data_IF_149261286171
#
_entry.id   IF_149261286171
#
_cell.length_a   1.000
_cell.length_b   1.000
_cell.length_c   1.000
_cell.angle_alpha   90.00
_cell.angle_beta   90.00
_cell.angle_gamma   90.00
#
_symmetry.space_group_name_H-M   'P 1'
#
loop_
_entity.id
_entity.type
_entity.pdbx_description
1 polymer ?
#
# COMPACT_ATOMS: atom_id res chain seq x y z
N UNK A 1 51.47 55.95 -63.14
CA UNK A 1 52.39 54.99 -63.63
C UNK A 1 52.77 53.70 -62.44
N UNK A 2 52.83 52.37 -62.41
CA UNK A 2 53.01 51.32 -61.21
C UNK A 2 52.47 51.62 -60.24
N UNK A 3 52.13 50.84 -59.09
CA UNK A 3 52.05 49.16 -59.50
C UNK A 3 51.01 48.68 -58.52
N UNK A 4 50.50 47.98 -58.88
CA UNK A 4 49.30 47.31 -57.97
C UNK A 4 50.12 45.76 -57.74
N UNK A 5 50.97 46.13 -56.36
CA UNK A 5 50.82 44.74 -55.72
C UNK A 5 49.80 44.49 -54.99
N UNK A 6 48.90 43.21 -55.14
CA UNK A 6 48.04 42.63 -54.30
C UNK A 6 49.22 42.07 -52.96
N UNK A 7 48.67 42.47 -52.12
CA UNK A 7 49.08 41.03 -50.84
C UNK A 7 47.81 40.51 -50.54
N UNK A 8 47.43 39.97 -50.24
CA UNK A 8 45.97 38.52 -50.25
C UNK A 8 45.86 38.93 -48.27
N UNK A 9 45.73 39.47 -47.89
CA UNK A 9 44.77 38.59 -46.43
C UNK A 9 44.82 37.47 -46.15
N UNK A 10 45.62 36.79 -45.29
CA UNK A 10 45.24 35.41 -44.79
C UNK A 10 43.80 35.74 -44.39
N UNK A 11 43.02 34.19 -45.06
CA UNK A 11 41.71 33.88 -44.38
C UNK A 11 42.03 33.55 -42.91
N UNK A 12 41.26 34.12 -42.09
CA UNK A 12 41.16 33.75 -40.62
C UNK A 12 40.22 32.81 -41.11
N UNK A 13 40.91 31.50 -40.36
CA UNK A 13 40.01 30.12 -40.02
C UNK A 13 39.43 30.36 -38.66
N UNK A 14 38.42 30.19 -38.97
CA UNK A 14 37.24 30.40 -37.73
C UNK A 14 37.27 29.21 -36.80
N UNK A 15 38.94 29.01 -36.46
CA UNK A 15 38.72 27.86 -35.14
C UNK A 15 37.72 28.19 -34.06
N UNK A 16 36.81 27.82 -34.40
CA UNK A 16 35.91 27.12 -33.37
C UNK A 16 36.73 26.03 -32.34
N UNK A 17 36.80 26.60 -31.07
CA UNK A 17 37.21 26.16 -30.47
C UNK A 17 36.27 24.86 -29.85
N UNK A 18 36.56 23.54 -30.40
CA UNK A 18 35.85 22.42 -30.11
C UNK A 18 35.49 22.27 -28.63
N UNK A 19 34.49 22.83 -28.04
CA UNK A 19 34.02 22.75 -26.41
C UNK A 19 34.56 21.58 -26.13
N UNK A 20 35.29 21.21 -25.16
CA UNK A 20 35.54 19.87 -24.27
C UNK A 20 33.78 19.45 -24.04
N UNK A 21 33.51 17.86 -24.19
CA UNK A 21 32.21 17.79 -24.25
C UNK A 21 31.78 17.20 -22.93
N UNK A 22 32.84 17.62 -22.06
CA UNK A 22 32.54 17.84 -20.06
C UNK A 22 31.97 19.37 -19.71
N UNK A 23 32.25 20.46 -20.40
CA UNK A 23 31.05 21.66 -20.14
C UNK A 23 30.34 21.92 -21.02
N UNK A 24 29.43 21.69 -21.86
CA UNK A 24 28.18 20.85 -22.42
C UNK A 24 27.17 21.04 -21.57
N UNK A 25 27.58 20.39 -20.37
CA UNK A 25 26.59 19.94 -19.16
C UNK A 25 26.18 21.38 -18.39
N UNK A 26 26.53 22.64 -18.44
CA UNK A 26 26.24 23.48 -17.51
C UNK A 26 25.22 24.33 -18.50
N UNK A 27 25.18 24.70 -19.93
CA UNK A 27 24.86 25.71 -20.58
C UNK A 27 23.62 25.17 -20.98
N UNK A 28 23.07 23.64 -20.91
CA UNK A 28 22.10 22.86 -21.74
C UNK A 28 20.88 23.36 -20.53
N UNK A 29 20.19 23.90 -20.49
CA UNK A 29 19.19 24.14 -19.31
C UNK A 29 18.08 23.37 -20.17
N UNK A 30 17.65 22.35 -20.86
CA UNK A 30 16.92 21.83 -21.41
C UNK A 30 16.84 20.05 -22.11
N UNK A 31 18.25 19.22 -21.51
CA UNK A 31 18.34 18.21 -22.39
C UNK A 31 19.43 17.61 -22.14
N UNK A 32 20.42 17.82 -21.09
CA UNK A 32 21.57 17.22 -20.76
C UNK A 32 20.94 16.06 -19.62
N UNK A 33 20.93 15.50 -19.84
CA UNK A 33 20.79 14.05 -18.79
C UNK A 33 21.36 14.72 -17.14
N UNK A 34 20.79 14.79 -16.59
CA UNK A 34 21.15 15.34 -15.03
C UNK A 34 20.26 14.01 -14.60
N UNK A 35 21.17 13.29 -13.93
CA UNK A 35 20.96 11.97 -13.35
C UNK A 35 19.99 12.97 -12.22
N UNK A 36 18.48 12.44 -12.39
CA UNK A 36 17.23 12.39 -11.47
C UNK A 36 17.86 11.97 -10.10
N UNK A 37 19.08 12.87 -9.73
CA UNK A 37 19.20 12.83 -8.15
C UNK A 37 17.90 12.97 -7.17
N UNK A 38 17.13 11.81 -6.69
CA UNK A 38 16.16 12.07 -5.52
C UNK A 38 16.57 12.57 -4.62
N UNK A 39 16.50 14.01 -4.30
CA UNK A 39 17.01 14.53 -3.30
C UNK A 39 16.63 14.06 -1.92
N UNK A 40 17.36 13.67 -1.15
CA UNK A 40 17.28 13.30 0.01
C UNK A 40 16.48 14.15 0.58
N UNK A 41 15.72 13.63 1.41
CA UNK A 41 14.56 14.63 2.39
C UNK A 41 14.86 14.49 4.06
N UNK A 42 15.00 15.10 4.65
CA UNK A 42 14.83 15.04 6.07
C UNK A 42 13.44 14.82 6.69
N UNK A 43 13.63 13.25 7.07
CA UNK A 43 12.05 13.37 7.66
C UNK A 43 12.00 13.42 9.33
N UNK A 44 11.19 14.60 9.64
CA UNK A 44 11.14 14.12 11.13
C UNK A 44 9.65 14.06 11.88
N UNK A 45 8.78 13.88 11.23
CA UNK A 45 7.13 13.77 10.99
C UNK A 45 7.14 12.06 11.26
N UNK A 46 7.41 11.47 12.70
CA UNK A 46 6.40 10.03 12.74
C UNK A 46 5.81 9.64 12.03
N UNK A 47 4.71 10.22 11.39
CA UNK A 47 3.67 9.43 11.00
C UNK A 47 3.94 9.41 9.31
N UNK A 48 5.08 9.32 8.81
CA UNK A 48 5.79 9.00 7.72
C UNK A 48 6.46 7.75 7.12
N UNK A 49 6.62 7.18 9.10
CA UNK A 49 7.21 5.87 9.47
C UNK A 49 6.25 5.04 8.53
N UNK A 50 4.58 5.51 8.58
CA UNK A 50 3.74 4.25 8.41
C UNK A 50 3.97 3.84 6.54
N UNK A 51 4.13 2.82 6.47
CA UNK A 51 3.99 2.17 5.01
C UNK A 51 2.97 3.02 4.20
N UNK A 52 1.62 3.37 4.19
CA UNK A 52 0.61 3.61 3.66
C UNK A 52 0.32 5.13 3.55
N UNK A 53 1.43 5.98 4.36
CA UNK A 53 1.23 7.40 4.88
C UNK A 53 0.88 7.89 3.49
N UNK A 54 1.65 8.02 2.65
CA UNK A 54 1.68 8.34 1.24
C UNK A 54 0.15 8.35 0.16
N UNK A 55 0.07 6.79 0.40
CA UNK A 55 -1.75 6.27 -0.44
C UNK A 55 -2.37 6.71 0.05
N UNK A 56 -2.61 7.16 1.68
CA UNK A 56 -3.49 7.81 2.47
C UNK A 56 -3.48 9.46 1.92
N UNK A 57 -2.07 9.93 2.30
CA UNK A 57 -2.25 11.13 1.83
C UNK A 57 -2.74 11.52 0.19
N UNK A 58 -2.65 10.96 -0.85
CA UNK A 58 -2.90 10.59 -2.30
C UNK A 58 -4.49 10.46 -2.58
N UNK A 59 -5.22 9.70 -1.88
CA UNK A 59 -6.46 9.07 -1.57
C UNK A 59 -7.14 10.98 -1.11
N UNK A 60 -6.53 11.37 -0.31
CA UNK A 60 -7.30 12.79 0.33
C UNK A 60 -7.38 13.77 -0.65
N UNK A 61 -6.63 14.04 -1.71
CA UNK A 61 -6.61 14.85 -2.77
C UNK A 61 -7.39 15.40 -3.11
N UNK A 62 -7.94 16.49 -3.72
CA UNK A 62 -8.80 16.83 -4.65
C UNK A 62 -9.29 16.19 -6.37
N UNK A 63 -10.21 16.13 -6.60
CA UNK A 63 -9.87 15.90 -8.20
C UNK A 63 -10.11 17.05 -8.72
N UNK A 64 -8.97 17.83 -9.20
CA UNK A 64 -9.01 19.31 -9.55
C UNK A 64 -8.18 18.73 -10.78
N UNK A 65 -7.95 19.76 -11.80
CA UNK A 65 -7.25 20.26 -12.64
C UNK A 65 -5.48 19.78 -12.91
N UNK A 66 -5.49 19.79 -11.57
CA UNK A 66 -3.75 19.83 -10.89
C UNK A 66 -4.01 18.50 -10.23
N UNK A 67 -4.75 17.30 -10.27
CA UNK A 67 -4.33 16.36 -9.55
C UNK A 67 -2.95 15.30 -9.72
N UNK A 68 -2.67 15.21 -11.01
CA UNK A 68 -1.60 14.59 -11.55
C UNK A 68 -0.53 15.55 -10.94
N UNK A 69 -0.26 16.86 -11.09
CA UNK A 69 0.84 17.50 -10.47
C UNK A 69 1.22 17.39 -9.51
N UNK A 70 -0.48 17.52 -8.48
CA UNK A 70 -0.65 17.17 -6.60
C UNK A 70 0.27 15.76 -6.54
N UNK A 71 -0.01 14.78 -7.45
CA UNK A 71 0.76 13.34 -7.34
C UNK A 71 2.31 13.58 -7.62
N UNK A 72 2.27 13.92 -8.19
CA UNK A 72 3.78 13.87 -8.92
C UNK A 72 4.64 14.65 -7.77
N UNK A 73 3.98 15.95 -7.40
CA UNK A 73 4.72 16.36 -5.91
C UNK A 73 4.72 15.07 -4.87
N UNK A 74 3.57 14.64 -4.57
CA UNK A 74 3.43 13.67 -3.34
C UNK A 74 4.45 12.58 -3.48
N UNK A 75 4.86 11.98 -5.26
CA UNK A 75 5.78 10.62 -5.30
C UNK A 75 7.06 11.46 -5.00
N UNK A 76 7.43 12.55 -5.19
CA UNK A 76 8.95 12.97 -4.96
C UNK A 76 9.12 13.17 -3.85
N UNK A 77 8.10 13.51 -2.77
CA UNK A 77 8.39 13.41 -1.32
C UNK A 77 8.70 11.90 -1.00
N UNK A 78 7.61 11.48 -1.73
CA UNK A 78 7.14 9.87 -0.91
C UNK A 78 9.04 8.97 -1.40
N UNK A 79 9.57 9.65 -2.65
CA UNK A 79 10.43 8.17 -3.00
C UNK A 79 11.95 9.44 -1.98
N UNK A 80 11.67 10.57 -1.58
CA UNK A 80 12.93 10.74 -1.15
C UNK A 80 13.01 11.14 0.14
N UNK A 81 11.78 10.78 0.94
CA UNK A 81 11.41 10.47 2.51
C UNK A 81 11.99 8.42 2.82
N UNK A 82 11.44 7.96 1.55
CA UNK A 82 11.39 6.51 2.16
C UNK A 82 12.92 5.79 1.92
N UNK A 83 13.96 6.84 1.44
CA UNK A 83 15.72 6.31 1.67
C UNK A 83 16.11 6.82 3.34
N UNK A 84 15.53 7.46 4.00
CA UNK A 84 15.56 7.72 5.47
C UNK A 84 14.81 6.90 6.42
N UNK A 85 13.18 6.99 5.87
CA UNK A 85 12.57 6.31 6.47
C UNK A 85 12.67 4.04 6.60
N UNK A 86 13.65 3.92 5.24
CA UNK A 86 13.99 2.61 5.18
C UNK A 86 15.33 2.30 6.29
N UNK A 87 15.50 3.62 7.04
CA UNK A 87 16.62 3.37 7.88
C UNK A 87 16.26 3.63 9.42
N UNK A 88 15.69 4.30 9.52
CA UNK A 88 14.94 4.99 10.61
C UNK A 88 14.13 4.65 11.22
N UNK A 89 13.21 4.13 10.36
CA UNK A 89 11.57 3.87 10.49
C UNK A 89 11.03 2.20 11.16
N UNK A 90 11.83 1.94 10.97
CA UNK A 90 11.94 0.03 11.96
C UNK A 90 11.74 0.61 13.21
N UNK A 91 12.21 1.44 13.90
CA UNK A 91 12.28 1.72 15.15
C UNK A 91 12.01 3.18 16.16
N UNK A 92 10.81 2.95 15.30
CA UNK A 92 9.43 4.17 15.51
C UNK A 92 11.27 5.37 15.80
N UNK A 93 12.31 5.86 15.31
CA UNK A 93 13.18 6.75 15.56
C UNK A 93 13.27 8.49 14.87
N UNK A 94 11.94 8.18 14.08
CA UNK A 94 11.92 9.70 13.02
C UNK A 94 10.55 10.60 14.45
N UNK A 95 11.85 11.67 14.64
CA UNK A 95 10.76 12.28 15.55
C UNK A 95 11.89 12.78 16.81
N UNK A 96 12.45 11.15 17.11
CA UNK A 96 13.42 11.36 18.31
C UNK A 96 15.30 12.02 18.19
N UNK A 97 15.18 12.99 18.71
CA UNK A 97 16.30 13.63 18.18
C UNK A 97 17.58 13.77 19.51
N UNK A 98 17.25 12.37 20.25
CA UNK A 98 18.38 13.43 21.26
C UNK A 98 19.02 11.87 20.99
N UNK A 99 18.56 10.66 21.07
CA UNK A 99 19.23 9.07 21.59
C UNK A 99 19.04 7.92 20.63
N UNK A 100 17.89 7.98 19.20
CA UNK A 100 17.44 7.03 18.66
C UNK A 100 17.48 5.79 19.28
N UNK A 101 16.56 5.56 20.76
CA UNK A 101 16.25 4.79 20.87
C UNK A 101 16.94 4.03 21.75
N UNK A 102 18.36 4.18 21.85
CA UNK A 102 19.58 4.02 22.74
C UNK A 102 19.10 4.08 24.20
N UNK A 103 19.42 3.48 25.47
CA UNK A 103 19.06 3.76 26.54
C UNK A 103 20.44 4.63 27.14
N UNK A 104 20.41 5.43 28.48
CA UNK A 104 20.79 6.61 28.69
C UNK A 104 21.67 5.65 29.70
N UNK A 105 23.17 6.13 29.73
CA UNK A 105 24.25 5.22 30.36
C UNK A 105 25.18 6.47 30.64
N UNK A 106 24.67 6.06 32.18
CA UNK A 106 26.02 6.38 33.26
C UNK A 106 27.50 6.28 33.17
N UNK A 107 27.79 7.71 32.51
CA UNK A 107 29.25 7.51 31.91
C UNK A 107 30.61 7.36 32.70
N UNK A 108 29.68 7.16 34.30
CA UNK A 108 30.94 7.65 35.39
C UNK A 108 31.11 5.92 35.89
N UNK A 109 30.07 5.40 35.39
CA UNK A 109 30.18 3.59 35.56
C UNK A 109 31.56 3.37 35.42
N UNK A 110 32.34 2.34 35.85
CA UNK A 110 32.96 1.74 35.05
C UNK A 110 32.98 0.85 34.41
N UNK A 111 33.64 0.86 33.36
CA UNK A 111 34.08 -0.35 31.79
C UNK A 111 33.90 -1.41 32.32
N UNK A 112 32.54 -2.40 31.29
CA UNK A 112 32.37 -3.97 31.84
C UNK A 112 33.51 -4.68 31.78
N UNK A 113 34.83 -4.70 31.74
CA UNK A 113 35.59 -5.73 32.28
C UNK A 113 36.20 -5.37 33.78
N UNK A 114 35.97 -4.12 34.34
CA UNK A 114 36.11 -3.72 35.37
C UNK A 114 35.30 -3.92 36.63
N UNK A 115 34.15 -3.95 35.92
CA UNK A 115 32.74 -4.17 36.61
C UNK A 115 32.64 -4.84 38.19
N UNK A 116 33.05 -6.00 38.25
CA UNK A 116 33.60 -6.79 39.13
C UNK A 116 34.36 -6.98 39.46
N UNK A 117 35.50 -6.17 39.58
CA UNK A 117 37.09 -5.60 40.47
C UNK A 117 36.59 -5.28 41.74
N UNK A 118 36.52 -5.60 42.89
CA UNK A 118 36.26 -5.32 43.81
C UNK A 118 37.20 -4.00 44.33
N UNK A 119 38.32 -4.10 44.16
CA UNK A 119 38.98 -3.18 44.21
C UNK A 119 39.16 -1.83 43.98
N UNK A 120 38.05 -1.49 42.79
CA UNK A 120 38.05 -0.46 41.83
C UNK A 120 36.70 0.21 43.00
N UNK A 121 35.95 -0.14 44.13
CA UNK A 121 35.10 0.31 44.65
C UNK A 121 35.79 0.85 46.13
N UNK A 122 37.24 0.43 46.06
CA UNK A 122 37.64 1.31 47.38
C UNK A 122 38.79 2.30 47.09
N UNK A 123 39.32 2.53 45.06
CA UNK A 123 39.97 2.98 44.95
C UNK A 123 39.58 4.68 45.01
N UNK A 124 40.78 5.32 44.96
CA UNK A 124 40.35 6.79 44.97
C UNK A 124 39.76 7.36 43.31
N UNK A 125 38.92 8.47 43.44
CA UNK A 125 38.27 9.20 42.55
C UNK A 125 39.08 9.34 40.92
N UNK A 126 40.31 9.65 41.42
CA UNK A 126 40.79 9.77 39.90
C UNK A 126 40.94 8.24 39.20
N UNK A 127 41.12 7.73 40.18
CA UNK A 127 41.47 6.28 39.28
C UNK A 127 40.12 5.44 38.93
N UNK A 128 38.65 5.87 40.13
CA UNK A 128 37.94 5.30 39.15
C UNK A 128 37.33 5.84 37.98
N UNK A 129 37.67 7.35 38.02
CA UNK A 129 37.30 7.74 36.23
C UNK A 129 38.57 7.71 35.02
N UNK A 130 39.07 7.19 35.35
CA UNK A 130 40.25 6.53 34.23
C UNK A 130 39.65 5.19 33.82
N UNK A 131 39.13 4.74 35.13
CA UNK A 131 38.39 3.13 34.54
C UNK A 131 36.93 3.25 33.87
N UNK A 132 36.38 4.60 34.11
CA UNK A 132 35.08 4.59 33.58
C UNK A 132 34.85 4.67 32.08
N UNK A 133 33.27 4.50 31.69
CA UNK A 133 33.25 4.77 30.34
C UNK A 133 33.23 5.92 29.85
N UNK A 134 33.45 7.01 30.70
CA UNK A 134 33.87 8.20 29.79
C UNK A 134 35.17 8.77 29.21
N UNK A 135 36.27 7.87 30.43
CA UNK A 135 37.49 7.94 29.51
C UNK A 135 37.75 6.92 28.79
N UNK A 136 36.68 6.00 28.31
CA UNK A 136 36.74 4.88 27.58
C UNK A 136 36.83 4.82 26.06
N UNK A 137 36.85 4.14 25.52
CA UNK A 137 36.57 4.42 23.54
C UNK A 137 35.14 3.80 23.63
N UNK A 138 35.18 4.32 22.28
CA UNK A 138 33.43 4.07 21.86
C UNK A 138 32.86 2.38 21.61
N UNK A 139 34.01 1.64 21.49
CA UNK A 139 33.46 -0.20 21.84
C UNK A 139 32.82 0.24 23.41
N UNK A 140 33.55 0.61 24.56
CA UNK A 140 33.04 0.70 25.52
C UNK A 140 31.59 0.90 26.44
N UNK A 141 31.46 2.36 25.13
CA UNK A 141 30.29 3.11 25.72
C UNK A 141 29.07 2.04 24.67
N UNK A 142 29.41 1.47 23.69
CA UNK A 142 28.81 0.88 22.41
C UNK A 142 28.37 -0.62 23.00
N UNK A 143 29.14 -1.17 23.84
CA UNK A 143 29.16 -2.10 25.07
C UNK A 143 28.36 -2.05 26.12
N UNK A 144 28.35 -1.06 26.81
CA UNK A 144 27.83 -0.93 27.64
C UNK A 144 25.88 -0.34 26.90
N UNK A 145 25.67 0.09 25.78
CA UNK A 145 24.29 -0.42 25.59
C UNK A 145 24.05 -1.57 25.52
N UNK A 146 24.79 -2.80 24.54
CA UNK A 146 24.89 -3.63 24.22
C UNK A 146 24.05 -4.06 24.96
N UNK A 147 24.61 -4.46 26.46
CA UNK A 147 24.45 -4.89 27.90
C UNK A 147 23.13 -4.72 27.92
N UNK A 148 23.04 -3.45 28.60
CA UNK A 148 21.41 -3.01 28.97
C UNK A 148 20.44 -3.14 27.98
N UNK A 149 20.89 -3.37 26.82
CA UNK A 149 19.67 -3.77 26.00
C UNK A 149 18.82 -5.01 25.88
N UNK A 150 20.66 -5.79 26.33
CA UNK A 150 20.40 -7.39 26.27
C UNK A 150 19.70 -7.76 27.57
N UNK A 151 20.10 -7.08 28.82
CA UNK A 151 19.52 -7.25 29.97
C UNK A 151 17.97 -7.21 30.16
N UNK A 152 17.57 -5.97 29.02
CA UNK A 152 15.91 -5.73 29.39
C UNK A 152 15.16 -7.23 28.85
N UNK A 153 15.59 -8.10 27.80
CA UNK A 153 15.02 -8.80 27.05
C UNK A 153 15.16 -10.07 27.38
N UNK A 154 15.80 -10.29 28.11
CA UNK A 154 16.96 -11.84 28.48
C UNK A 154 15.87 -12.66 28.84
N UNK A 155 15.87 -14.08 28.73
CA UNK A 155 15.18 -14.95 30.08
C UNK A 155 15.68 -15.24 31.43
N UNK A 156 17.23 -15.47 30.81
CA UNK A 156 18.26 -15.66 32.36
C UNK A 156 19.25 -14.88 32.10
N UNK A 157 19.90 -14.69 33.46
CA UNK A 157 20.75 -14.56 33.68
C UNK A 157 22.25 -14.74 32.10
N UNK A 158 22.64 -16.01 31.90
CA UNK A 158 23.38 -16.71 31.10
C UNK A 158 23.12 -16.71 29.82
N UNK A 159 21.90 -16.15 29.06
CA UNK A 159 21.37 -16.90 28.42
C UNK A 159 22.32 -15.37 27.16
N UNK A 160 22.96 -16.21 26.41
CA UNK A 160 23.72 -15.67 25.18
C UNK A 160 23.62 -15.41 24.10
N UNK A 161 22.60 -16.39 23.39
CA UNK A 161 22.15 -17.50 22.54
C UNK A 161 20.72 -16.65 21.74
N UNK A 162 19.92 -16.68 22.39
CA UNK A 162 18.76 -16.50 22.21
C UNK A 162 18.09 -15.89 20.96
N UNK A 163 16.98 -16.09 20.47
CA UNK A 163 16.51 -15.09 19.31
C UNK A 163 16.45 -13.68 19.95
N UNK A 164 16.07 -13.74 21.05
CA UNK A 164 15.53 -12.72 21.93
C UNK A 164 17.26 -11.81 22.21
N UNK A 165 18.13 -12.31 22.71
CA UNK A 165 19.27 -11.77 23.03
C UNK A 165 19.93 -11.45 21.28
N UNK A 166 19.70 -12.54 20.64
CA UNK A 166 20.22 -11.86 19.09
C UNK A 166 19.61 -10.78 18.58
N UNK A 167 18.23 -10.41 18.87
CA UNK A 167 17.59 -9.08 18.05
C UNK A 167 17.77 -7.82 19.43
N UNK A 168 17.77 -7.92 20.39
CA UNK A 168 18.59 -6.92 21.30
C UNK A 168 19.96 -6.39 20.45
N UNK A 169 20.88 -7.51 20.28
CA UNK A 169 22.05 -7.04 19.89
C UNK A 169 22.56 -6.33 18.81
N UNK A 170 21.06 -6.85 17.67
CA UNK A 170 20.81 -6.15 16.48
C UNK A 170 20.57 -4.64 16.58
N UNK A 171 19.49 -5.16 17.31
CA UNK A 171 19.14 -3.73 17.56
C UNK A 171 20.04 -2.26 17.88
N UNK A 172 20.47 -2.36 18.87
CA UNK A 172 22.17 -1.68 19.83
C UNK A 172 22.73 -1.56 18.73
N UNK A 173 23.18 -2.05 17.76
CA UNK A 173 24.11 -2.62 16.73
C UNK A 173 23.76 -1.15 15.46
N UNK A 174 21.98 -1.09 14.97
CA UNK A 174 21.84 -0.37 14.43
C UNK A 174 21.14 0.69 14.71
N UNK A 175 20.48 0.94 16.09
CA UNK A 175 20.88 2.89 16.86
C UNK A 175 22.22 3.06 16.54
N UNK A 176 23.36 2.45 17.22
CA UNK A 176 24.65 2.82 17.75
C UNK A 176 24.99 3.22 16.27
N UNK A 177 24.96 2.87 15.33
CA UNK A 177 25.59 2.54 13.83
C UNK A 177 24.81 4.41 13.74
N UNK A 178 23.62 3.99 13.87
CA UNK A 178 22.76 5.48 13.08
C UNK A 178 23.02 6.55 13.71
N UNK A 179 23.29 6.82 15.07
CA UNK A 179 23.65 7.77 15.91
C UNK A 179 25.40 8.17 15.09
N UNK A 180 26.29 7.38 15.21
CA UNK A 180 27.49 7.46 14.00
C UNK A 180 27.05 7.75 12.66
N UNK A 181 26.56 7.27 11.89
CA UNK A 181 26.17 8.15 10.76
C UNK A 181 25.65 9.38 10.77
N UNK A 182 24.78 9.96 11.58
CA UNK A 182 24.19 11.45 11.92
C UNK A 182 25.74 12.51 12.65
N UNK A 183 26.53 11.85 13.51
CA UNK A 183 27.75 12.35 13.26
C UNK A 183 28.85 12.64 12.23
N UNK A 184 29.19 11.49 11.22
CA UNK A 184 29.61 11.62 10.11
C UNK A 184 28.46 12.77 9.38
N UNK A 185 27.85 12.93 8.87
CA UNK A 185 26.51 13.76 8.21
C UNK A 185 26.89 14.91 8.65
N UNK A 186 26.96 15.14 9.77
CA UNK A 186 27.17 16.86 10.70
C UNK A 186 28.89 17.45 10.20
N UNK A 187 29.39 15.98 9.82
CA UNK A 187 30.95 17.23 9.32
C UNK A 187 31.02 17.14 7.64
N UNK A 188 30.24 15.73 7.19
CA UNK A 188 30.42 15.73 5.66
C UNK A 188 28.87 15.57 5.19
N UNK A 189 28.45 16.19 4.11
CA UNK A 189 27.07 15.92 3.53
C UNK A 189 27.22 14.64 3.00
N UNK A 190 28.07 13.99 2.20
CA UNK A 190 28.47 12.69 1.96
C UNK A 190 28.01 11.49 2.86
N UNK A 191 26.60 10.70 2.73
CA UNK A 191 26.50 9.01 3.49
C UNK A 191 27.46 8.16 3.72
N UNK A 192 28.16 7.68 4.61
CA UNK A 192 29.42 6.73 4.50
C UNK A 192 28.29 5.48 5.06
N UNK A 193 28.46 5.09 3.10
CA UNK A 193 27.91 3.72 2.26
C UNK A 193 28.58 2.33 3.12
N UNK A 194 29.79 2.40 3.06
CA UNK A 194 30.06 1.41 3.95
C UNK A 194 29.61 0.78 5.11
N UNK A 195 28.93 1.74 5.93
CA UNK A 195 28.20 1.69 7.48
C UNK A 195 26.76 1.59 6.94
N UNK A 196 26.00 2.38 5.99
CA UNK A 196 24.90 2.59 5.63
C UNK A 196 24.33 1.15 5.00
N UNK A 197 25.42 0.40 4.54
CA UNK A 197 24.84 -0.94 3.53
C UNK A 197 25.06 -1.84 4.77
N UNK A 198 25.93 -1.48 5.98
CA UNK A 198 26.16 -2.77 7.02
C UNK A 198 24.78 -2.49 7.83
N UNK A 199 24.33 -1.15 8.25
CA UNK A 199 23.30 -0.83 8.58
C UNK A 199 22.20 -1.85 7.99
N UNK A 200 21.99 -1.90 6.76
CA UNK A 200 21.08 -2.45 5.89
C UNK A 200 20.62 -3.80 6.04
N UNK A 201 21.85 -4.31 5.90
CA UNK A 201 22.32 -5.93 6.52
C UNK A 201 21.99 -6.69 8.04
N UNK A 202 22.47 -5.76 8.42
CA UNK A 202 21.56 -6.33 10.30
C UNK A 202 20.23 -5.63 10.09
N UNK A 203 19.43 -4.77 9.82
CA UNK A 203 17.87 -4.57 9.38
C UNK A 203 17.26 -5.87 9.07
N UNK A 204 17.84 -6.18 7.79
CA UNK A 204 17.50 -7.29 7.11
C UNK A 204 17.21 -8.66 7.92
N UNK A 205 18.89 -9.20 8.89
CA UNK A 205 19.35 -9.90 9.87
C UNK A 205 18.31 -9.82 10.94
N UNK A 206 18.20 -8.53 11.82
CA UNK A 206 16.77 -8.90 12.49
C UNK A 206 15.36 -9.09 11.91
N UNK A 207 15.34 -8.17 11.04
CA UNK A 207 13.70 -9.11 10.61
C UNK A 207 13.57 -10.55 10.60
N UNK A 208 14.57 -11.36 10.13
CA UNK A 208 14.56 -12.73 9.56
C UNK A 208 14.06 -13.31 11.24
N UNK A 209 15.38 -12.23 12.40
CA UNK A 209 15.15 -13.02 13.75
C UNK A 209 13.68 -12.82 14.20
N UNK A 210 13.26 -11.55 14.30
CA UNK A 210 11.96 -11.64 14.17
C UNK A 210 10.69 -12.65 13.76
N UNK A 211 11.13 -12.69 12.48
CA UNK A 211 10.02 -13.29 12.14
C UNK A 211 10.24 -14.80 12.77
N UNK A 212 11.44 -15.16 12.99
CA UNK A 212 11.45 -16.33 13.53
C UNK A 212 11.43 -16.82 15.02
N UNK A 213 11.08 -15.47 15.51
CA UNK A 213 10.68 -15.41 17.16
C UNK A 213 9.37 -15.46 17.07
N UNK A 214 8.43 -14.95 16.26
CA UNK A 214 7.05 -14.71 16.25
C UNK A 214 6.71 -16.17 15.66
N UNK A 215 6.91 -16.89 14.87
CA UNK A 215 6.83 -18.29 14.11
C UNK A 215 7.20 -19.09 15.37
N UNK A 216 8.13 -19.32 16.30
CA UNK A 216 7.91 -19.73 17.42
C UNK A 216 7.32 -19.34 18.64
N UNK A 217 7.50 -18.15 19.39
CA UNK A 217 6.58 -18.07 20.32
C UNK A 217 6.63 -16.42 20.31
N UNK A 218 4.58 -16.05 19.77
CA UNK A 218 4.50 -14.62 19.94
C UNK A 218 4.14 -14.30 20.99
N UNK A 219 4.25 -14.65 21.86
CA UNK A 219 4.01 -13.90 23.74
C UNK A 219 5.61 -12.86 23.86
N UNK A 220 6.40 -13.32 23.87
CA UNK A 220 7.46 -13.34 23.47
C UNK A 220 8.17 -12.24 22.56
N UNK A 221 7.42 -12.54 21.62
CA UNK A 221 7.73 -11.85 20.37
C UNK A 221 7.15 -9.99 20.50
N UNK A 222 5.71 -10.14 21.01
CA UNK A 222 5.48 -9.07 21.74
C UNK A 222 6.31 -8.32 22.41
N UNK A 223 6.56 -9.05 23.80
CA UNK A 223 7.35 -8.61 24.86
C UNK A 223 8.74 -7.75 24.28
N UNK A 224 9.34 -8.75 23.23
CA UNK A 224 10.40 -7.74 22.55
C UNK A 224 10.53 -6.41 21.57
N UNK A 225 9.27 -6.77 20.99
CA UNK A 225 8.50 -5.71 20.48
C UNK A 225 8.94 -4.30 21.12
N UNK A 226 8.00 -4.41 22.20
CA UNK A 226 7.37 -3.83 23.35
C UNK A 226 8.73 -2.62 23.95
N UNK A 227 9.79 -3.60 24.66
CA UNK A 227 11.03 -3.73 25.29
C UNK A 227 11.91 -2.83 24.46
N UNK A 228 11.64 -3.16 23.54
CA UNK A 228 12.90 -2.67 22.54
C UNK A 228 12.26 -1.43 22.10
N UNK A 229 10.94 -1.43 21.81
CA UNK A 229 10.26 -0.03 20.91
C UNK A 229 10.43 -0.47 19.79
N UNK A 230 10.39 -1.46 18.61
CA UNK A 230 10.48 -2.18 17.30
C UNK A 230 9.35 -2.15 16.60
N UNK A 231 8.90 -0.94 15.56
CA UNK A 231 7.72 -1.19 14.79
C UNK A 231 8.28 -2.42 13.42
N UNK A 232 7.19 -3.22 14.18
CA UNK A 232 7.42 -4.30 13.32
C UNK A 232 6.18 -4.20 12.14
N UNK A 233 6.97 -4.59 10.66
CA UNK A 233 6.60 -4.40 9.70
C UNK A 233 6.22 -6.09 8.92
N UNK A 234 5.18 -6.04 8.31
CA UNK A 234 5.64 -7.65 7.12
C UNK A 234 5.65 -7.33 6.38
N UNK A 235 7.30 -7.62 4.96
CA UNK A 235 7.42 -7.06 3.88
C UNK A 235 6.48 -8.19 2.80
N UNK A 236 5.90 -7.16 1.84
CA UNK A 236 5.19 -7.60 1.29
C UNK A 236 6.32 -8.19 0.27
N UNK A 237 6.25 -8.81 -0.58
CA UNK A 237 7.19 -9.25 -1.89
C UNK A 237 7.45 -8.24 -2.72
N UNK A 238 8.19 -7.65 -2.85
CA UNK A 238 8.66 -6.43 -3.55
C UNK A 238 7.81 -6.33 -4.98
N UNK A 239 6.87 -5.46 -5.05
CA UNK A 239 6.29 -5.55 -5.98
C UNK A 239 7.57 -4.78 -7.45
N UNK A 240 7.19 -4.69 -8.46
CA UNK A 240 8.35 -4.17 -9.33
C UNK A 240 7.91 -2.66 -8.92
N UNK A 241 9.49 -1.97 -9.01
CA UNK A 241 9.20 -0.75 -8.75
C UNK A 241 9.08 0.24 -9.61
N UNK A 242 7.39 0.44 -8.55
CA UNK A 242 6.68 1.69 -9.02
C UNK A 242 6.94 2.66 -9.78
N UNK A 243 7.52 3.11 -10.95
CA UNK A 243 7.83 4.36 -11.52
C UNK A 243 7.03 5.40 -10.86
N UNK A 244 7.46 6.49 -11.01
CA UNK A 244 6.56 8.05 -10.85
C UNK A 244 4.60 7.65 -11.84
N UNK A 245 5.13 7.21 -12.73
CA UNK A 245 3.78 6.88 -14.12
C UNK A 245 2.66 5.44 -13.54
N UNK A 246 3.85 4.76 -13.38
CA UNK A 246 2.85 3.28 -12.43
C UNK A 246 1.97 3.66 -11.13
N UNK A 247 3.09 3.96 -10.07
CA UNK A 247 2.64 4.48 -9.22
C UNK A 247 1.16 5.97 -9.17
N UNK A 248 1.61 6.65 -10.17
CA UNK A 248 0.20 7.44 -9.87
C UNK A 248 -0.94 7.40 -10.94
N UNK A 249 -0.83 6.25 -11.82
CA UNK A 249 -1.67 5.52 -12.82
C UNK A 249 -2.50 4.53 -11.61
N UNK A 250 -1.80 3.84 -10.31
CA UNK A 250 -2.60 2.91 -9.86
C UNK A 250 -3.03 4.18 -8.70
N UNK A 251 -2.85 5.15 -8.21
CA UNK A 251 -3.73 5.89 -7.30
C UNK A 251 -4.81 6.48 -8.07
N UNK A 252 -4.80 6.89 -9.28
CA UNK A 252 -5.73 7.52 -9.86
C UNK A 252 -6.71 6.09 -10.03
N UNK A 253 -6.49 5.18 -10.54
CA UNK A 253 -7.23 3.93 -10.74
C UNK A 253 -7.97 3.49 -9.68
N UNK A 254 -7.49 3.53 -8.29
CA UNK A 254 -8.18 3.49 -6.91
C UNK A 254 -9.15 4.27 -6.63
N UNK A 255 -8.42 5.80 -7.09
CA UNK A 255 -9.31 6.61 -7.40
C UNK A 255 -11.38 7.17 -7.65
N UNK A 256 -10.42 6.23 -9.28
CA UNK A 256 -11.69 6.66 -10.07
C UNK A 256 -12.59 5.29 -9.79
N UNK A 257 -12.29 4.07 -9.25
CA UNK A 257 -12.77 2.87 -8.75
C UNK A 257 -14.06 3.24 -7.17
N UNK A 258 -12.94 4.18 -6.55
CA UNK A 258 -13.79 4.47 -5.10
C UNK A 258 -15.22 5.50 -5.62
N UNK A 259 -14.57 6.49 -6.99
CA UNK A 259 -15.82 7.56 -7.63
C UNK A 259 -16.96 6.58 -8.10
N UNK A 260 -16.46 5.15 -8.93
CA UNK A 260 -17.66 4.94 -9.28
C UNK A 260 -18.66 4.23 -8.37
N UNK A 261 -17.80 3.55 -7.14
CA UNK A 261 -18.57 2.93 -5.84
C UNK A 261 -19.43 4.14 -5.62
N UNK A 262 -18.78 4.94 -4.98
CA UNK A 262 -19.83 6.75 -4.64
C UNK A 262 -20.99 6.59 -5.39
N UNK A 263 -21.04 6.77 -6.71
CA UNK A 263 -21.93 6.96 -8.15
C UNK A 263 -22.93 5.91 -8.05
N UNK A 264 -22.29 4.59 -7.77
CA UNK A 264 -23.21 3.40 -7.41
C UNK A 264 -24.21 3.47 -6.73
N UNK A 265 -23.68 3.83 -5.16
CA UNK A 265 -24.13 4.19 -3.79
C UNK A 265 -25.14 5.01 -4.19
N UNK A 266 -24.53 6.16 -4.76
CA UNK A 266 -26.03 7.38 -4.61
C UNK A 266 -27.27 7.00 -5.32
N UNK A 267 -26.88 6.35 -6.81
CA UNK A 267 -28.17 5.79 -7.30
C UNK A 267 -28.59 5.01 -7.06
N UNK A 268 -28.12 3.85 -6.32
CA UNK A 268 -28.53 2.69 -5.76
C UNK A 268 -29.70 3.39 -4.79
N UNK A 269 -29.45 4.44 -3.53
CA UNK A 269 -30.34 5.11 -2.43
C UNK A 269 -31.39 5.52 -3.66
N UNK A 270 -31.06 6.40 -4.79
CA UNK A 270 -32.12 7.05 -5.20
C UNK A 270 -33.27 6.33 -5.89
N UNK A 271 -32.72 5.02 -6.27
CA UNK A 271 -33.70 4.12 -6.75
C UNK A 271 -34.43 2.97 -5.57
N UNK A 272 -33.89 3.46 -4.34
CA UNK A 272 -34.41 2.70 -3.56
C UNK A 272 -35.95 3.71 -2.53
N UNK A 273 -35.45 5.28 -2.84
CA UNK A 273 -36.18 6.15 -2.78
C UNK A 273 -37.77 5.92 -3.40
N UNK A 274 -37.15 5.96 -4.76
CA UNK A 274 -38.38 6.15 -5.45
C UNK A 274 -39.23 5.19 -6.13
N UNK A 275 -38.48 3.51 -5.16
CA UNK A 275 -38.85 2.12 -5.47
C UNK A 275 -40.82 2.27 -5.45
N UNK A 276 -41.09 2.59 -4.34
CA UNK A 276 -42.37 2.67 -4.25
C UNK A 276 -43.32 2.86 -5.18
N UNK A 277 -42.79 4.56 -5.45
CA UNK A 277 -43.67 5.26 -6.57
C UNK A 277 -43.70 4.60 -7.79
N UNK A 278 -42.84 3.84 -8.17
CA UNK A 278 -42.53 2.98 -9.43
C UNK A 278 -43.34 1.89 -9.25
N UNK A 279 -43.26 1.47 -8.16
CA UNK A 279 -44.15 -0.05 -7.90
C UNK A 279 -45.70 0.43 -8.09
N UNK A 280 -45.85 1.69 -7.67
CA UNK A 280 -47.39 1.99 -7.76
C UNK A 280 -48.01 2.29 -8.84
N UNK A 281 -46.83 3.09 -9.81
CA UNK A 281 -47.33 2.98 -11.12
C UNK A 281 -47.29 2.09 -11.73
N UNK A 282 -46.47 1.10 -11.65
CA UNK A 282 -46.60 -0.21 -12.64
C UNK A 282 -47.90 -0.89 -12.35
N UNK A 283 -48.11 -1.29 -11.02
CA UNK A 283 -49.11 -1.50 -9.84
C UNK A 283 -50.71 -1.31 -11.13
N UNK A 284 -50.73 0.45 -10.93
CA UNK A 284 -51.78 1.33 -11.61
C UNK A 284 -51.65 0.55 -13.30
N UNK A 285 -50.61 0.79 -13.85
CA UNK A 285 -50.57 0.38 -15.27
C UNK A 285 -50.96 -1.42 -15.59
N UNK A 286 -50.63 -1.86 -14.65
CA UNK A 286 -51.43 -3.73 -14.77
C UNK A 286 -52.73 -3.51 -14.31
N UNK A 287 -53.37 -2.98 -13.53
CA UNK A 287 -54.82 -2.93 -13.66
C UNK A 287 -55.30 -2.52 -14.63
N UNK A 288 -54.96 -1.29 -15.13
CA UNK A 288 -55.65 -0.83 -16.31
C UNK A 288 -55.68 -1.60 -17.97
N UNK A 289 -54.48 -2.59 -17.89
CA UNK A 289 -54.08 -3.67 -18.87
C UNK A 289 -54.92 -4.53 -18.79
N UNK A 290 -55.37 -5.08 -17.45
CA UNK A 290 -56.19 -6.02 -16.86
C UNK A 290 -57.43 -5.69 -17.50
N UNK A 291 -58.21 -4.70 -17.61
CA UNK A 291 -59.19 -3.91 -17.91
C UNK A 291 -59.58 -3.81 -19.06
N UNK A 292 -58.50 -3.62 -19.70
CA UNK A 292 -58.24 -3.96 -21.45
C UNK A 292 -58.32 -5.39 -21.82
N UNK A 293 -57.60 -5.90 -20.95
CA UNK A 293 -57.65 -7.34 -21.44
C UNK A 293 -59.31 -8.06 -21.51
N UNK A 294 -59.88 -7.70 -20.77
CA UNK A 294 -61.19 -8.31 -20.12
C UNK A 294 -62.22 -7.94 -21.27
N UNK A 295 -61.85 -6.15 -21.49
CA UNK A 295 -63.02 -5.95 -22.62
C UNK A 295 -63.05 -6.72 -24.22
N UNK A 296 -61.41 -6.69 -24.18
CA UNK A 296 -61.24 -7.46 -25.58
C UNK A 296 -62.00 -8.98 -25.68
N UNK A 297 -61.79 -9.60 -24.63
CA UNK A 297 -62.11 -11.13 -24.61
C UNK A 297 -63.60 -10.92 -24.40
N UNK A 298 -64.51 -9.62 -23.41
CA UNK A 298 -65.70 -9.61 -23.71
C UNK A 298 -66.34 -9.93 -25.14
N UNK A 299 -65.29 -8.82 -26.05
CA UNK A 299 -65.33 -8.10 -27.42
C UNK A 299 -65.37 -9.34 -28.45
N UNK A 300 -64.71 -10.46 -28.32
CA UNK A 300 -63.95 -11.42 -29.19
C UNK A 300 -65.23 -12.43 -28.78
N UNK A 301 -65.68 -12.71 -27.41
CA UNK A 301 -66.96 -13.58 -27.29
C UNK A 301 -67.77 -13.00 -27.73
N UNK A 302 -68.10 -11.87 -28.07
CA UNK A 302 -69.11 -11.05 -29.10
C UNK A 302 -69.30 -11.30 -29.92
N UNK A 303 -68.23 -10.97 -30.91
CA UNK A 303 -67.19 -11.49 -32.46
C UNK A 303 -68.01 -13.18 -32.67
N UNK A 304 -67.31 -14.01 -32.15
CA UNK A 304 -67.53 -15.31 -31.45
C UNK A 304 -69.01 -15.73 -31.49
N UNK A 305 -69.84 -14.96 -31.56
CA UNK A 305 -71.73 -15.70 -31.18
C UNK A 305 -72.01 -14.64 -32.79
N UNK A 306 -71.57 -13.36 -33.61
CA UNK A 306 -71.94 -12.84 -34.20
C UNK A 306 -71.62 -14.07 -35.32
N UNK A 307 -70.52 -14.34 -35.68
CA UNK A 307 -69.93 -15.30 -36.97
C UNK A 307 -70.54 -16.67 -36.63
N UNK A 308 -71.05 -17.05 -35.60
CA UNK A 308 -71.98 -18.20 -35.20
C UNK A 308 -70.99 -19.18 -34.96
N UNK A 309 -70.39 -19.21 -33.95
CA UNK A 309 -69.59 -20.32 -33.89
C UNK A 309 -69.23 -20.22 -32.13
N UNK A 310 -70.01 -20.05 -31.78
CA UNK A 310 -70.50 -20.21 -30.22
C UNK A 310 -72.20 -19.24 -30.39
N UNK A 311 -72.89 -20.53 -29.42
CA UNK A 311 -73.97 -19.88 -29.17
C UNK A 311 -74.34 -19.27 -27.74
N UNK A 312 -74.91 -18.10 -27.98
CA UNK A 312 -75.93 -17.55 -27.15
C UNK A 312 -76.61 -17.83 -26.05
N UNK A 313 -76.44 -17.97 -24.48
CA UNK A 313 -77.59 -18.99 -24.04
C UNK A 313 -77.77 -19.89 -24.10
N UNK A 314 -76.50 -20.74 -23.82
CA UNK A 314 -77.32 -22.12 -23.49
C UNK A 314 -77.44 -22.64 -22.26
N UNK A 315 -78.77 -22.39 -21.72
CA UNK A 315 -79.64 -23.08 -20.83
C UNK A 315 -79.13 -24.30 -20.53
N UNK A 316 -78.98 -25.08 -20.33
CA UNK A 316 -78.71 -26.69 -19.91
C UNK A 316 -77.23 -26.77 -20.12
N UNK A 317 -76.57 -27.54 -19.67
CA UNK A 317 -75.35 -28.24 -20.08
C UNK A 317 -75.92 -29.24 -21.29
N UNK A 318 -75.83 -29.52 -22.26
CA UNK A 318 -75.63 -30.70 -23.45
C UNK A 318 -74.91 -32.09 -22.88
N UNK A 319 -75.58 -32.72 -22.02
CA UNK A 319 -74.96 -34.09 -21.82
C UNK A 319 -75.94 -35.05 -22.97
N UNK A 320 -74.61 -35.76 -23.62
CA UNK A 320 -74.89 -36.27 -24.76
C UNK A 320 -76.26 -37.33 -24.54
N UNK A 321 -76.80 -37.85 -25.15
CA UNK A 321 -77.67 -38.84 -24.65
C UNK A 321 -76.49 -40.08 -25.02
N UNK A 322 -75.85 -40.46 -23.74
CA UNK A 322 -75.39 -41.17 -23.91
C UNK A 322 -75.42 -43.13 -24.98
N UNK A 323 -76.98 -43.33 -24.23
CA UNK A 323 -78.03 -44.25 -24.28
C UNK A 323 -77.87 -44.08 -26.40
N UNK A 324 -78.06 -43.30 -26.84
CA UNK A 324 -78.53 -43.68 -27.52
C UNK A 324 -77.71 -43.40 -29.00
N UNK A 325 -75.91 -42.83 -28.40
CA UNK A 325 -74.61 -42.47 -28.80
C UNK A 325 -74.22 -44.23 -28.57
N UNK A 326 -74.62 -44.77 -27.53
CA UNK A 326 -73.81 -46.19 -27.29
C UNK A 326 -75.18 -47.11 -28.69
N UNK A 327 -75.82 -46.68 -28.56
CA UNK A 327 -76.89 -47.38 -29.64
C UNK A 327 -76.45 -47.62 -30.95
N UNK A 328 -76.36 -46.28 -31.53
CA UNK A 328 -75.95 -46.15 -32.51
C UNK A 328 -74.67 -46.62 -33.01
N UNK A 329 -73.51 -45.95 -32.11
CA UNK A 329 -72.48 -47.07 -32.15
C UNK A 329 -72.30 -48.70 -31.96
N UNK A 330 -73.14 -49.07 -31.30
CA UNK A 330 -73.52 -50.67 -31.17
C UNK A 330 -73.90 -51.12 -32.68
N UNK A 331 -75.21 -50.44 -33.07
CA UNK A 331 -76.12 -50.78 -34.11
C UNK A 331 -75.28 -50.33 -35.51
N UNK A 332 -74.34 -49.28 -36.03
CA UNK A 332 -73.31 -49.14 -36.51
C UNK A 332 -72.51 -50.06 -36.60
N UNK A 333 -71.91 -50.14 -35.98
CA UNK A 333 -70.79 -51.40 -35.25
C UNK A 333 -71.43 -53.10 -36.36
N UNK A 334 -72.60 -53.64 -35.19
CA UNK A 334 -73.32 -54.87 -35.69
C UNK A 334 -73.41 -54.74 -37.40
N UNK A 335 -74.05 -53.04 -37.94
CA UNK A 335 -74.17 -53.16 -39.63
C UNK A 335 -73.41 -53.28 -40.44
N UNK A 336 -72.23 -52.44 -39.90
CA UNK A 336 -71.28 -52.23 -40.81
C UNK A 336 -69.64 -53.03 -40.72
N UNK A 337 -69.98 -53.99 -39.40
CA UNK A 337 -69.00 -54.49 -39.21
C UNK A 337 -68.32 -55.16 -40.51
N UNK A 338 -67.25 -55.59 -41.11
CA UNK A 338 -66.71 -56.52 -42.15
C UNK A 338 -66.21 -57.25 -41.23
N UNK A 339 -65.85 -58.18 -41.33
CA UNK A 339 -65.41 -59.09 -40.63
C UNK A 339 -63.46 -59.44 -41.33
N UNK A 340 -63.08 -58.72 -41.30
CA UNK A 340 -61.54 -58.61 -41.69
C UNK A 340 -61.18 -60.17 -41.89
N UNK A 341 -61.03 -60.35 -42.53
CA UNK A 341 -60.11 -61.95 -42.49
C UNK A 341 -58.92 -61.71 -43.74
#
# INVERSE_FOLDING_TARGET
>A
MISRRLILAPLAWNVTPIASIHVTSINSKGRARIPFYNKHHKVTDPAKQDPEYFEKKAAKLPLDDHYLDALELLWKEKIGSEREVMMKGSDNLIGNKTDYGLPQIDTSQPRYEYRHVDELRDAPESVKRIFSIEYGERRDLSGAWKRTLIESVNKHKFDDSSLQVKIAWTTTVIRSWTSLVDTFMSKNPKKPVWITHRIYLMINYRRKLLRLLREQDEAEFERVINELKIAYHVQKQPEHVKTRKAWSEHQLKLRIEREKENMLDTLHKSFMENRDEIVADIDANLQSLEIEEENIKKRLEEISIIEGKKVDNVVGVYQPKIIEELSENVMHSLLFYHDSK
#
